data_IF_122452010437
#
_entry.id   IF_122452010437
#
_cell.length_a   1.000
_cell.length_b   1.000
_cell.length_c   1.000
_cell.angle_alpha   90.00
_cell.angle_beta   90.00
_cell.angle_gamma   90.00
#
_symmetry.space_group_name_H-M   'P 1'
#
loop_
_entity.id
_entity.type
_entity.pdbx_description
1 polymer ?
#
# COMPACT_ATOMS: atom_id res chain seq x y z
N UNK A 1 -12.90 22.01 14.79
CA UNK A 1 -12.48 23.33 14.91
C UNK A 1 -11.98 23.88 13.41
N UNK A 2 -11.62 25.37 13.53
CA UNK A 2 -11.53 25.63 12.70
C UNK A 2 -10.49 27.31 12.46
N UNK A 3 -9.49 27.71 12.38
CA UNK A 3 -8.62 28.65 12.35
C UNK A 3 -8.99 29.94 11.35
N UNK A 4 -9.35 30.89 11.90
CA UNK A 4 -9.39 31.83 10.82
C UNK A 4 -8.57 32.93 11.01
N UNK A 5 -8.20 33.63 10.30
CA UNK A 5 -7.26 35.10 10.16
C UNK A 5 -7.63 35.95 10.96
N UNK A 6 -7.24 37.08 12.16
CA UNK A 6 -7.94 37.86 13.10
C UNK A 6 -8.57 39.11 12.28
N UNK A 7 -8.30 39.35 11.33
CA UNK A 7 -9.41 40.38 10.09
C UNK A 7 -10.22 39.73 9.95
N UNK A 8 -10.64 38.72 9.87
CA UNK A 8 -11.40 38.11 9.12
C UNK A 8 -12.62 37.53 10.05
N UNK A 9 -12.44 37.17 11.45
CA UNK A 9 -13.52 37.10 12.82
C UNK A 9 -15.20 37.52 12.21
N UNK A 10 -14.94 38.75 12.22
CA UNK A 10 -16.25 39.31 11.84
C UNK A 10 -16.84 38.64 10.74
N UNK A 11 -16.15 38.52 9.91
CA UNK A 11 -16.93 38.05 8.09
C UNK A 11 -17.47 36.40 8.68
N UNK A 12 -16.51 35.65 9.33
CA UNK A 12 -17.00 34.41 9.21
C UNK A 12 -18.16 34.31 10.62
N UNK A 13 -18.48 35.07 11.73
CA UNK A 13 -19.42 34.73 12.15
C UNK A 13 -20.50 35.14 11.68
N UNK A 14 -20.73 36.41 10.95
CA UNK A 14 -21.68 36.59 10.58
C UNK A 14 -22.18 35.99 9.00
N UNK A 15 -21.74 35.39 8.77
CA UNK A 15 -21.38 33.98 7.61
C UNK A 15 -22.34 32.83 8.13
N UNK A 16 -22.00 32.14 10.01
CA UNK A 16 -21.83 31.26 10.52
C UNK A 16 -23.26 31.95 10.80
N UNK A 17 -23.81 32.95 11.21
CA UNK A 17 -25.14 33.49 11.81
C UNK A 17 -26.37 33.33 10.73
N UNK A 18 -25.99 33.55 9.44
CA UNK A 18 -26.62 33.63 7.98
C UNK A 18 -27.05 32.16 7.83
N UNK A 19 -26.02 31.27 8.05
CA UNK A 19 -25.95 29.74 7.90
C UNK A 19 -27.46 29.09 8.79
N UNK A 20 -27.45 29.93 10.24
CA UNK A 20 -28.40 29.47 11.37
C UNK A 20 -27.37 28.51 12.59
N UNK A 21 -25.91 28.93 12.27
CA UNK A 21 -24.99 28.07 12.94
C UNK A 21 -24.86 28.65 13.93
N UNK A 22 -25.15 30.06 14.32
CA UNK A 22 -23.98 30.89 15.21
C UNK A 22 -24.55 30.67 17.16
N UNK A 23 -25.75 29.72 17.35
CA UNK A 23 -25.42 29.76 18.57
C UNK A 23 -24.89 28.40 19.16
N UNK A 24 -24.15 27.35 17.82
CA UNK A 24 -23.02 26.40 18.06
C UNK A 24 -21.82 26.56 18.35
N UNK A 25 -21.45 27.83 17.79
CA UNK A 25 -19.85 28.85 17.45
C UNK A 25 -19.38 28.85 18.71
N UNK A 26 -18.33 29.30 19.67
CA UNK A 26 -17.54 29.82 20.13
C UNK A 26 -15.83 29.93 19.73
N UNK A 27 -15.53 31.19 20.34
CA UNK A 27 -14.13 31.23 20.10
C UNK A 27 -13.49 30.85 20.96
N UNK A 28 -12.56 29.44 20.90
CA UNK A 28 -11.83 29.01 21.65
C UNK A 28 -10.21 29.29 21.92
N UNK A 29 -10.27 30.29 20.97
CA UNK A 29 -8.57 31.11 21.53
C UNK A 29 -7.79 31.82 20.45
N UNK A 30 -7.03 32.22 20.46
CA UNK A 30 -6.13 32.75 19.37
C UNK A 30 -4.80 31.96 19.23
N UNK A 31 -4.54 31.96 18.21
CA UNK A 31 -2.96 31.21 18.13
C UNK A 31 -2.55 32.64 18.38
N UNK A 32 -0.55 32.04 18.63
CA UNK A 32 0.27 33.13 19.58
C UNK A 32 1.34 32.58 19.00
N UNK A 33 2.54 33.37 18.89
CA UNK A 33 4.02 32.77 18.32
C UNK A 33 4.65 31.77 19.61
N UNK A 34 4.26 31.74 20.26
CA UNK A 34 4.80 31.16 21.97
C UNK A 34 4.22 29.67 21.73
N UNK A 35 5.55 28.60 21.21
CA UNK A 35 5.24 27.35 21.45
C UNK A 35 4.59 26.43 22.68
N UNK A 36 3.70 27.61 23.18
CA UNK A 36 2.81 27.07 24.47
C UNK A 36 1.53 27.11 24.45
N UNK A 37 0.85 26.58 25.20
CA UNK A 37 -0.67 26.26 25.67
C UNK A 37 -0.96 27.42 26.68
N UNK A 38 -1.52 28.60 26.34
CA UNK A 38 -1.63 29.51 27.54
C UNK A 38 -3.33 29.86 28.02
N UNK A 39 -3.51 29.37 29.15
CA UNK A 39 -5.19 30.24 29.46
C UNK A 39 -5.00 30.39 31.32
N UNK A 40 -4.98 31.85 31.15
CA UNK A 40 -4.51 32.65 32.81
C UNK A 40 -3.32 32.92 32.84
N UNK A 41 -2.90 32.35 33.80
CA UNK A 41 -2.06 32.30 34.38
C UNK A 41 -0.94 30.70 34.06
N UNK A 42 -1.43 30.14 33.54
CA UNK A 42 -0.91 28.80 33.53
C UNK A 42 -0.40 29.02 31.88
N UNK A 43 0.63 28.28 32.03
CA UNK A 43 1.78 28.30 30.65
C UNK A 43 2.03 26.62 30.34
N UNK A 44 1.62 26.00 29.02
CA UNK A 44 2.09 24.84 29.09
C UNK A 44 2.94 24.68 27.68
N UNK A 45 4.19 24.11 27.52
CA UNK A 45 4.98 23.95 26.52
C UNK A 45 4.29 22.93 25.10
N UNK A 46 3.88 23.02 24.50
CA UNK A 46 3.63 22.24 23.36
C UNK A 46 4.41 21.28 23.44
N UNK A 47 6.01 20.56 23.52
CA UNK A 47 6.28 19.72 23.80
C UNK A 47 6.12 18.96 24.85
N UNK A 48 5.95 19.85 25.92
CA UNK A 48 5.69 18.97 26.89
C UNK A 48 4.39 18.28 27.21
N UNK A 49 2.83 19.10 26.58
CA UNK A 49 1.98 18.63 26.56
C UNK A 49 2.20 16.85 25.64
N UNK A 50 2.73 17.18 23.98
CA UNK A 50 2.94 16.67 23.36
C UNK A 50 3.26 15.09 23.88
N UNK A 51 4.97 15.24 24.50
CA UNK A 51 4.93 14.15 25.42
C UNK A 51 4.62 13.35 26.12
N UNK A 52 3.97 14.20 27.36
CA UNK A 52 2.45 13.66 28.49
C UNK A 52 1.54 12.84 27.16
N UNK A 53 1.05 13.56 26.25
CA UNK A 53 -0.30 12.73 25.13
C UNK A 53 0.86 11.28 24.72
N UNK A 54 1.65 11.41 24.20
CA UNK A 54 2.66 10.23 23.12
C UNK A 54 2.89 9.56 24.06
N UNK A 55 3.62 9.80 25.18
CA UNK A 55 4.21 8.82 26.37
C UNK A 55 3.45 7.95 27.16
N UNK A 56 2.23 8.01 27.26
CA UNK A 56 1.09 7.70 27.87
C UNK A 56 1.15 6.22 28.19
N UNK A 57 1.45 5.65 26.56
CA UNK A 57 1.31 4.33 26.63
C UNK A 57 2.38 4.17 26.22
N UNK A 58 3.65 4.51 26.31
CA UNK A 58 4.73 4.27 25.36
C UNK A 58 5.79 2.65 26.17
N UNK A 59 5.11 2.79 27.23
CA UNK A 59 5.74 1.59 27.88
C UNK A 59 5.46 0.43 27.95
N UNK A 60 4.21 0.18 27.35
CA UNK A 60 3.27 -0.86 27.20
C UNK A 60 3.17 -1.13 25.48
N UNK A 61 3.48 -0.63 24.97
CA UNK A 61 2.91 -0.11 23.42
C UNK A 61 3.97 0.72 22.88
N UNK A 62 5.26 0.44 22.74
CA UNK A 62 6.61 1.39 22.10
C UNK A 62 6.20 1.47 20.69
N UNK A 63 6.26 3.05 20.45
CA UNK A 63 6.39 3.58 19.08
C UNK A 63 7.45 3.33 18.19
N UNK A 64 8.53 3.11 18.96
CA UNK A 64 9.89 2.85 18.58
C UNK A 64 10.87 1.89 18.38
N UNK A 65 10.94 1.03 17.50
CA UNK A 65 11.62 -0.24 18.51
C UNK A 65 13.08 0.04 18.36
N UNK A 66 14.24 -0.60 18.26
CA UNK A 66 15.62 -0.49 18.84
C UNK A 66 16.30 -0.21 16.72
N UNK A 67 17.07 0.62 16.59
CA UNK A 67 17.05 0.64 15.06
C UNK A 67 18.06 0.08 14.63
N UNK A 68 17.71 -0.52 13.30
CA UNK A 68 18.58 -1.25 12.42
C UNK A 68 19.77 0.08 11.90
N UNK A 69 21.35 0.48 11.89
CA UNK A 69 22.10 1.17 11.25
C UNK A 69 21.73 0.65 10.03
N UNK A 70 21.34 0.12 8.75
CA UNK A 70 21.66 0.09 7.47
C UNK A 70 21.70 1.00 6.68
N UNK A 71 22.52 0.99 5.86
CA UNK A 71 23.50 1.82 5.43
C UNK A 71 22.14 1.71 4.21
N UNK A 72 21.15 2.81 3.83
CA UNK A 72 19.83 2.65 3.01
C UNK A 72 20.38 3.55 1.17
N UNK A 73 20.13 2.64 0.83
CA UNK A 73 20.66 2.69 -1.37
C UNK A 73 19.16 3.85 -1.32
N UNK A 74 19.68 4.64 -2.29
CA UNK A 74 18.76 5.61 -2.54
C UNK A 74 18.38 6.03 -3.93
N UNK A 75 19.79 5.13 -4.65
CA UNK A 75 19.61 5.24 -6.22
C UNK A 75 18.54 4.68 -7.33
N UNK A 76 18.26 5.73 -8.26
CA UNK A 76 17.07 5.39 -8.96
C UNK A 76 17.60 4.87 -10.18
N UNK A 77 16.61 3.69 -10.39
CA UNK A 77 16.99 2.49 -11.40
C UNK A 77 16.23 3.39 -12.77
N UNK A 78 16.90 3.46 -13.89
CA UNK A 78 16.74 3.71 -15.29
C UNK A 78 16.56 2.35 -15.95
N UNK A 79 15.30 2.08 -16.90
CA UNK A 79 15.07 0.87 -17.40
C UNK A 79 15.57 1.08 -19.16
N UNK A 80 16.23 0.16 -19.55
CA UNK A 80 16.40 0.03 -20.83
C UNK A 80 15.10 -0.11 -22.09
N UNK A 81 14.65 -0.64 -21.07
CA UNK A 81 13.04 -1.12 -21.56
C UNK A 81 12.10 -1.58 -20.66
N UNK A 82 10.68 -1.08 -20.99
CA UNK A 82 9.49 -1.70 -20.44
C UNK A 82 8.99 -2.53 -20.74
N UNK A 83 8.33 -3.73 -20.38
CA UNK A 83 7.57 -4.84 -20.82
C UNK A 83 6.41 -3.96 -21.97
N UNK A 84 6.45 -4.80 -22.72
CA UNK A 84 5.05 -4.45 -23.89
C UNK A 84 3.95 -5.41 -23.91
N UNK A 85 2.86 -5.55 -23.85
CA UNK A 85 1.91 -6.19 -23.69
C UNK A 85 1.83 -6.38 -25.62
N UNK A 86 1.95 -7.51 -26.28
CA UNK A 86 1.16 -7.97 -27.44
C UNK A 86 0.08 -8.56 -27.58
N UNK A 87 -0.72 -8.52 -26.85
CA UNK A 87 -2.22 -8.99 -26.04
C UNK A 87 -3.08 -7.84 -25.60
N UNK A 88 -2.81 -6.95 -26.80
CA UNK A 88 -4.27 -5.67 -26.46
C UNK A 88 -5.47 -5.82 -26.56
N UNK A 89 -6.29 -5.01 -25.94
CA UNK A 89 -7.25 -5.23 -25.65
C UNK A 89 -8.31 -3.79 -25.26
N UNK A 90 -9.39 -3.04 -25.55
CA UNK A 90 -9.43 -2.25 -25.46
C UNK A 90 -10.54 -1.84 -24.23
N UNK A 91 -10.64 -2.83 -23.74
CA UNK A 91 -10.97 -2.76 -21.73
C UNK A 91 -10.71 -4.13 -21.61
N UNK A 92 -9.54 -3.73 -20.50
CA UNK A 92 -8.87 -4.74 -20.16
C UNK A 92 -9.63 -5.58 -18.85
N UNK A 93 -10.18 -6.73 -18.25
CA UNK A 93 -11.01 -7.26 -17.41
C UNK A 93 -9.87 -7.62 -16.04
N UNK A 94 -10.31 -7.34 -15.05
CA UNK A 94 -9.79 -7.42 -13.27
C UNK A 94 -10.30 -8.71 -12.60
N UNK A 95 -9.70 -9.09 -12.28
CA UNK A 95 -9.93 -10.40 -11.64
C UNK A 95 -9.58 -9.99 -10.32
N UNK A 96 -10.64 -9.94 -9.17
CA UNK A 96 -10.02 -9.80 -7.74
C UNK A 96 -10.63 -10.84 -6.51
N UNK A 97 -9.54 -11.82 -6.40
CA UNK A 97 -10.55 -12.97 -5.24
C UNK A 97 -10.40 -12.35 -3.84
N UNK A 98 -11.76 -12.62 -3.45
CA UNK A 98 -12.05 -12.48 -2.01
C UNK A 98 -12.24 -13.37 -1.45
N UNK A 99 -11.30 -13.24 0.17
CA UNK A 99 -11.15 -14.70 0.86
C UNK A 99 -11.94 -14.01 2.28
N UNK A 100 -12.21 -15.02 3.34
CA UNK A 100 -12.46 -14.45 4.45
C UNK A 100 -11.48 -13.65 4.81
N UNK A 101 -11.77 -12.41 5.93
CA UNK A 101 -11.24 -11.21 5.99
C UNK A 101 -10.40 -10.26 4.93
N UNK A 102 -10.76 -10.61 3.74
CA UNK A 102 -10.78 -9.48 2.57
C UNK A 102 -11.34 -8.38 2.76
N UNK A 103 -11.41 -6.89 2.67
CA UNK A 103 -11.74 -6.08 3.04
C UNK A 103 -11.13 -4.79 2.15
N UNK A 104 -10.77 -4.80 1.75
CA UNK A 104 -10.43 -3.64 0.16
C UNK A 104 -10.47 -4.27 -1.45
N UNK A 105 -11.47 -5.03 -1.09
CA UNK A 105 -12.18 -5.80 -2.86
C UNK A 105 -13.25 -4.63 -3.42
N UNK A 106 -13.43 -3.62 -2.69
CA UNK A 106 -14.87 -2.45 -3.60
C UNK A 106 -13.66 -1.43 -3.62
N UNK A 107 -12.70 -1.05 -2.85
CA UNK A 107 -12.05 0.23 -3.49
C UNK A 107 -11.06 -0.51 -4.33
N UNK A 108 -10.34 -1.46 -4.60
CA UNK A 108 -9.76 -2.30 -5.67
C UNK A 108 -10.52 -2.23 -7.03
N UNK A 109 -11.88 -2.66 -6.97
CA UNK A 109 -12.85 -2.67 -8.28
C UNK A 109 -13.11 -1.29 -8.62
N UNK A 110 -13.30 -0.08 -7.76
CA UNK A 110 -13.51 1.38 -8.12
C UNK A 110 -12.65 2.05 -8.60
N UNK A 111 -10.68 1.56 -8.05
CA UNK A 111 -9.89 2.20 -8.89
C UNK A 111 -9.57 1.72 -10.28
N UNK A 112 -9.87 0.48 -10.17
CA UNK A 112 -9.95 0.17 -11.68
C UNK A 112 -10.67 0.49 -12.53
N UNK A 113 -12.12 0.79 -12.08
CA UNK A 113 -13.25 0.68 -12.76
C UNK A 113 -12.92 2.38 -13.42
N UNK A 114 -12.47 3.26 -12.23
CA UNK A 114 -12.51 4.50 -12.91
C UNK A 114 -11.21 4.58 -13.64
N UNK A 115 -10.04 3.56 -14.25
CA UNK A 115 -9.26 3.43 -15.14
C UNK A 115 -9.73 2.75 -16.09
N UNK A 116 -11.24 2.60 -16.27
CA UNK A 116 -11.88 1.78 -17.79
C UNK A 116 -11.40 0.57 -17.84
N UNK A 117 -11.50 -0.09 -16.76
CA UNK A 117 -11.16 -2.00 -16.81
C UNK A 117 -12.84 -2.15 -16.37
N UNK A 118 -13.13 -3.48 -16.73
CA UNK A 118 -14.29 -4.08 -16.22
C UNK A 118 -13.48 -4.90 -15.23
N UNK A 119 -14.02 -5.38 -13.92
CA UNK A 119 -14.20 -5.97 -13.04
C UNK A 119 -15.10 -7.41 -12.32
N UNK A 120 -13.82 -8.60 -12.28
CA UNK A 120 -14.74 -9.98 -11.65
C UNK A 120 -14.33 -9.96 -10.60
N UNK A 121 -15.56 -9.42 -9.67
CA UNK A 121 -15.17 -9.99 -7.84
C UNK A 121 -15.68 -11.45 -7.61
N UNK A 122 -14.81 -12.42 -7.12
CA UNK A 122 -15.47 -13.51 -7.06
C UNK A 122 -15.15 -13.67 -5.24
N UNK A 123 -15.74 -14.47 -4.34
CA UNK A 123 -15.73 -15.03 -2.98
C UNK A 123 -15.13 -16.37 -3.16
N UNK A 124 -14.01 -16.87 -2.96
CA UNK A 124 -13.61 -18.39 -2.26
C UNK A 124 -14.39 -18.56 -1.27
N UNK A 125 -15.61 -20.31 -1.41
CA UNK A 125 -16.53 -20.62 -0.60
C UNK A 125 -14.95 -21.61 0.28
N UNK A 126 -15.50 -21.57 1.76
CA UNK A 126 -14.65 -23.06 1.99
C UNK A 126 -15.52 -23.26 3.40
N UNK A 127 -17.01 -23.34 3.72
CA UNK A 127 -17.63 -24.05 4.32
C UNK A 127 -17.73 -25.56 4.32
N UNK A 128 -17.30 -26.31 2.99
CA UNK A 128 -17.11 -27.45 2.89
C UNK A 128 -16.69 -28.16 1.87
N UNK A 129 -16.08 -29.10 1.47
CA UNK A 129 -15.22 -29.71 0.13
C UNK A 129 -16.03 -29.63 -1.27
N UNK A 130 -17.06 -29.10 -1.39
CA UNK A 130 -17.62 -29.05 -2.32
C UNK A 130 -17.94 -27.50 -3.19
N UNK A 131 -17.82 -26.44 -2.00
CA UNK A 131 -17.39 -25.18 -1.88
C UNK A 131 -16.05 -24.86 -2.08
N UNK A 132 -15.34 -25.51 -2.20
CA UNK A 132 -13.74 -25.17 -2.27
C UNK A 132 -13.99 -25.73 -3.57
N UNK A 133 -14.31 -26.77 -3.75
CA UNK A 133 -14.20 -27.18 -5.72
C UNK A 133 -14.58 -26.16 -6.05
N UNK A 134 -15.78 -25.88 -6.34
CA UNK A 134 -16.71 -24.98 -7.07
C UNK A 134 -15.89 -23.88 -6.64
N UNK A 135 -15.20 -22.88 -5.83
CA UNK A 135 -14.62 -21.68 -6.12
C UNK A 135 -12.91 -21.45 -6.99
N UNK A 136 -12.38 -23.20 -6.25
CA UNK A 136 -11.56 -23.08 -7.29
C UNK A 136 -11.70 -23.02 -9.39
N UNK A 137 -12.29 -23.84 -9.72
CA UNK A 137 -13.28 -23.87 -10.63
C UNK A 137 -13.62 -22.37 -11.02
N UNK A 138 -14.10 -21.51 -9.98
CA UNK A 138 -14.67 -20.64 -10.41
C UNK A 138 -13.95 -19.21 -10.45
N UNK A 139 -12.74 -19.32 -9.79
CA UNK A 139 -11.18 -18.40 -9.89
C UNK A 139 -10.69 -19.15 -10.87
N UNK A 140 -10.36 -20.42 -11.52
CA UNK A 140 -9.77 -20.80 -12.42
C UNK A 140 -10.64 -20.17 -14.20
N UNK A 141 -11.55 -20.11 -13.85
CA UNK A 141 -12.30 -19.80 -14.92
C UNK A 141 -12.15 -17.80 -15.11
N UNK A 142 -12.33 -17.03 -13.75
CA UNK A 142 -12.23 -15.97 -13.63
C UNK A 142 -10.69 -15.40 -14.14
N UNK A 143 -9.77 -16.30 -13.83
CA UNK A 143 -8.38 -16.09 -14.29
C UNK A 143 -8.24 -16.01 -15.41
N UNK A 144 -9.08 -17.07 -16.42
CA UNK A 144 -8.91 -17.12 -17.61
C UNK A 144 -9.40 -16.35 -18.68
N UNK A 145 -10.16 -15.44 -18.29
CA UNK A 145 -11.14 -14.09 -18.93
C UNK A 145 -10.46 -12.63 -18.24
N UNK A 146 -9.91 -12.89 -17.22
CA UNK A 146 -8.96 -11.48 -17.17
C UNK A 146 -7.66 -11.60 -17.60
N UNK A 147 -7.30 -10.15 -18.10
CA UNK A 147 -5.99 -9.34 -18.06
C UNK A 147 -5.13 -9.29 -17.09
N UNK A 148 -5.54 -8.97 -15.85
CA UNK A 148 -5.32 -8.24 -15.02
C UNK A 148 -5.47 -9.27 -13.75
N UNK A 149 -4.64 -9.82 -12.19
CA UNK A 149 -5.22 -10.34 -10.92
C UNK A 149 -4.78 -8.71 -10.19
N UNK A 150 -5.88 -8.69 -9.19
CA UNK A 150 -5.88 -7.97 -8.07
C UNK A 150 -6.09 -8.48 -7.17
N UNK A 151 -4.68 -8.65 -6.26
CA UNK A 151 -4.34 -9.38 -5.13
C UNK A 151 -4.92 -8.18 -3.94
N UNK A 152 -6.24 -7.92 -3.55
CA UNK A 152 -6.61 -6.74 -2.61
C UNK A 152 -6.38 -7.25 -1.16
N UNK A 153 -6.38 -6.09 -0.25
CA UNK A 153 -5.91 -5.79 0.65
C UNK A 153 -6.13 -6.08 2.12
N UNK A 154 -6.52 -6.33 3.14
CA UNK A 154 -7.27 -7.10 4.30
C UNK A 154 -6.65 -8.16 5.04
N UNK A 155 -7.21 -9.14 5.78
CA UNK A 155 -7.04 -9.78 6.56
C UNK A 155 -7.30 -11.33 6.61
N UNK A 156 -6.40 -11.59 5.32
CA UNK A 156 -7.57 -13.26 5.04
C UNK A 156 -7.15 -14.34 5.91
N UNK A 157 -8.36 -14.83 6.05
CA UNK A 157 -8.34 -15.82 7.10
C UNK A 157 -8.16 -15.35 8.73
N UNK A 158 -7.42 -14.00 8.73
CA UNK A 158 -7.24 -13.34 10.15
C UNK A 158 -5.60 -13.46 9.83
N UNK A 159 -5.03 -12.00 10.63
CA UNK A 159 -3.74 -12.01 10.83
C UNK A 159 -2.96 -13.41 11.81
N UNK A 160 -2.90 -13.95 11.23
CA UNK A 160 -2.23 -15.09 11.89
C UNK A 160 -0.50 -15.07 12.41
N UNK A 161 -0.39 -15.27 13.85
CA UNK A 161 1.12 -15.11 14.00
C UNK A 161 1.77 -16.08 12.81
N UNK A 162 3.01 -16.13 12.52
CA UNK A 162 3.58 -16.42 11.48
C UNK A 162 3.26 -15.97 10.06
N UNK A 163 2.56 -14.83 10.14
CA UNK A 163 2.43 -14.18 8.52
C UNK A 163 0.75 -14.64 7.47
N UNK A 164 0.85 -13.30 7.60
CA UNK A 164 -1.05 -12.80 6.45
C UNK A 164 -0.60 -13.71 5.26
N UNK A 165 -1.82 -14.13 4.45
CA UNK A 165 -1.80 -14.06 3.29
C UNK A 165 -1.78 -16.08 3.27
N UNK A 166 -1.90 -16.45 4.21
CA UNK A 166 -1.28 -18.06 3.73
C UNK A 166 -2.63 -18.32 3.15
N UNK A 167 -4.03 -18.33 3.63
CA UNK A 167 -5.04 -18.27 2.86
C UNK A 167 -4.91 -18.24 1.14
N UNK A 168 -4.25 -17.67 1.16
CA UNK A 168 -4.34 -17.15 -0.23
C UNK A 168 -3.24 -18.35 -1.27
N UNK A 169 -2.29 -18.06 -0.38
CA UNK A 169 -1.06 -18.98 -0.81
C UNK A 169 -1.85 -20.09 -0.90
N UNK A 170 -2.21 -20.87 0.14
CA UNK A 170 -2.66 -22.37 0.12
C UNK A 170 -3.64 -22.38 -1.18
N UNK A 171 -4.62 -21.49 -1.67
CA UNK A 171 -5.65 -21.45 -2.63
C UNK A 171 -4.41 -21.45 -3.80
N UNK A 172 -4.02 -20.35 -4.23
CA UNK A 172 -3.35 -20.33 -5.19
C UNK A 172 -2.20 -21.53 -5.54
N UNK A 173 -1.82 -22.08 -5.02
CA UNK A 173 -0.82 -23.03 -5.10
C UNK A 173 -1.84 -24.19 -5.46
N UNK A 174 -3.11 -24.29 -5.74
CA UNK A 174 -3.66 -25.35 -6.21
C UNK A 174 -3.17 -25.56 -7.89
N UNK A 175 -3.31 -26.21 -8.06
CA UNK A 175 -2.57 -27.18 -9.63
C UNK A 175 -3.12 -26.23 -10.89
N UNK A 176 -4.46 -25.96 -10.47
CA UNK A 176 -5.60 -25.52 -11.43
C UNK A 176 -5.35 -24.30 -11.76
N UNK A 177 -5.53 -23.15 -10.61
CA UNK A 177 -5.25 -22.12 -10.21
C UNK A 177 -3.85 -21.26 -10.23
N UNK A 178 -2.73 -22.48 -9.60
CA UNK A 178 -1.46 -22.21 -10.67
C UNK A 178 -1.11 -22.37 -12.03
N UNK A 179 -1.89 -23.06 -12.57
CA UNK A 179 -1.92 -23.10 -14.29
C UNK A 179 -2.53 -21.67 -15.14
N UNK A 180 -3.13 -21.47 -14.33
CA UNK A 180 -4.50 -20.68 -14.64
C UNK A 180 -3.58 -19.07 -14.75
N UNK A 181 -2.80 -19.20 -13.80
CA UNK A 181 -1.74 -17.70 -13.44
C UNK A 181 -0.95 -17.77 -14.17
N UNK A 182 0.02 -18.60 -14.11
CA UNK A 182 1.04 -18.93 -15.11
C UNK A 182 0.56 -18.55 -16.54
N UNK A 183 -0.27 -18.97 -16.73
CA UNK A 183 -0.70 -19.10 -18.58
C UNK A 183 -1.08 -17.56 -18.84
N UNK A 184 -1.63 -16.80 -17.78
CA UNK A 184 -2.03 -15.30 -17.50
C UNK A 184 -1.00 -14.52 -17.90
N UNK A 185 0.20 -14.55 -17.00
CA UNK A 185 1.51 -14.04 -16.76
C UNK A 185 2.34 -14.44 -18.41
N UNK A 186 2.74 -15.84 -18.18
CA UNK A 186 3.43 -16.08 -19.61
C UNK A 186 2.87 -16.00 -21.00
N UNK A 187 1.42 -16.59 -21.61
CA UNK A 187 1.03 -16.86 -22.59
C UNK A 187 0.44 -15.50 -23.19
N UNK A 188 -0.45 -15.29 -22.14
CA UNK A 188 -1.28 -13.68 -22.80
C UNK A 188 -0.69 -12.33 -21.78
N UNK A 189 0.60 -11.83 -21.48
CA UNK A 189 1.02 -10.90 -21.30
C UNK A 189 0.35 -9.98 -20.34
N UNK A 190 -0.37 -10.94 -19.39
CA UNK A 190 -1.06 -10.38 -18.30
C UNK A 190 -0.05 -9.78 -16.85
N UNK A 191 -0.75 -8.63 -16.15
CA UNK A 191 -0.36 -8.16 -15.28
C UNK A 191 -0.70 -8.65 -13.53
N UNK A 192 -0.13 -9.10 -12.64
CA UNK A 192 -0.61 -8.74 -11.49
C UNK A 192 -0.37 -7.92 -10.37
N UNK A 193 -1.06 -7.48 -9.62
CA UNK A 193 -1.32 -6.24 -8.36
C UNK A 193 -1.42 -6.80 -7.41
N UNK A 194 -0.42 -6.36 -6.00
CA UNK A 194 -0.90 -7.02 -4.81
C UNK A 194 -0.69 -5.91 -3.59
N UNK A 195 -2.03 -5.79 -3.15
CA UNK A 195 -1.44 -4.41 -2.05
C UNK A 195 -1.80 -5.14 -0.45
N UNK A 196 -1.11 -4.59 0.52
CA UNK A 196 -0.94 -5.06 1.52
C UNK A 196 -1.01 -6.60 2.20
N UNK A 197 -1.90 -6.92 2.40
CA UNK A 197 -2.20 -8.31 2.06
C UNK A 197 -2.26 -9.25 1.35
N UNK A 198 -2.43 -8.43 -0.09
CA UNK A 198 -2.23 -8.45 -1.67
C UNK A 198 -0.54 -9.24 -1.79
N UNK A 199 -0.15 -7.90 -1.38
CA UNK A 199 1.78 -7.69 -1.12
C UNK A 199 1.97 -9.24 -0.88
N UNK A 200 1.57 -9.44 0.85
CA UNK A 200 1.95 -10.81 1.47
C UNK A 200 1.76 -11.63 0.71
N UNK A 201 0.56 -11.95 -0.05
CA UNK A 201 -0.03 -13.21 -0.92
C UNK A 201 1.25 -13.33 -1.41
N UNK A 202 1.32 -12.25 -2.64
CA UNK A 202 2.34 -12.63 -4.58
C UNK A 202 3.73 -12.97 -3.85
N UNK A 203 3.98 -12.28 -2.37
CA UNK A 203 5.52 -12.76 -2.12
C UNK A 203 5.37 -14.51 -1.46
N UNK A 204 4.66 -14.92 -0.67
CA UNK A 204 4.63 -15.99 -0.10
C UNK A 204 4.13 -17.01 -1.45
N UNK A 205 3.89 -16.97 -2.52
CA UNK A 205 2.98 -17.30 -3.38
C UNK A 205 5.06 -17.21 -4.69
N UNK A 206 5.71 -16.60 -3.99
CA UNK A 206 6.89 -16.35 -5.52
C UNK A 206 7.26 -15.39 -6.42
N UNK A 207 5.63 -15.11 -6.49
CA UNK A 207 5.12 -13.94 -7.72
C UNK A 207 6.01 -12.73 -7.83
N UNK A 208 6.29 -12.11 -7.02
CA UNK A 208 7.77 -11.25 -6.60
C UNK A 208 8.43 -12.23 -5.39
N UNK A 209 9.92 -12.19 -5.29
CA UNK A 209 10.50 -11.68 -6.58
C UNK A 209 10.94 -12.51 -7.56
N UNK A 210 10.48 -13.68 -8.05
CA UNK A 210 10.88 -14.52 -8.86
C UNK A 210 9.87 -14.57 -10.05
N UNK A 211 8.47 -13.65 -10.30
CA UNK A 211 7.86 -13.80 -11.19
C UNK A 211 6.98 -14.99 -11.29
N UNK A 212 6.98 -16.33 -10.67
CA UNK A 212 6.41 -17.78 -10.69
C UNK A 212 6.04 -18.03 -9.78
N UNK A 213 4.73 -18.85 -9.60
CA UNK A 213 4.60 -19.42 -8.57
C UNK A 213 5.61 -20.52 -7.74
N UNK A 214 5.71 -20.71 -6.50
CA UNK A 214 7.35 -21.43 -6.49
C UNK A 214 6.81 -21.19 -4.57
N UNK A 215 7.72 -22.49 -4.52
CA UNK A 215 8.25 -22.70 -2.93
C UNK A 215 9.08 -21.50 -2.57
N UNK A 216 8.86 -20.85 -1.41
CA UNK A 216 9.68 -19.78 -0.71
C UNK A 216 11.05 -20.85 -0.63
N UNK A 217 11.85 -20.44 -0.71
CA UNK A 217 13.86 -20.86 0.13
C UNK A 217 13.68 -20.22 1.25
N UNK A 218 14.86 -21.00 2.17
CA UNK A 218 15.41 -20.08 3.29
C UNK A 218 15.90 -18.35 3.29
N UNK A 219 16.33 -18.39 2.09
CA UNK A 219 17.03 -17.07 1.96
C UNK A 219 16.18 -16.19 1.06
N UNK A 220 14.60 -16.64 0.68
CA UNK A 220 13.87 -15.91 -0.24
C UNK A 220 13.36 -14.85 0.56
N UNK A 221 13.34 -13.48 0.44
CA UNK A 221 12.52 -12.52 0.70
C UNK A 221 11.30 -12.69 1.27
N UNK A 222 10.90 -11.84 2.33
CA UNK A 222 9.29 -12.07 2.81
C UNK A 222 9.06 -10.63 3.47
N UNK A 223 7.41 -10.94 4.21
CA UNK A 223 7.23 -10.12 4.74
C UNK A 223 6.71 -10.11 5.81
N UNK A 224 7.37 -9.61 7.38
CA UNK A 224 7.40 -9.83 8.30
C UNK A 224 6.20 -8.76 9.24
N UNK A 225 6.60 -9.28 10.96
CA UNK A 225 6.19 -8.25 11.92
C UNK A 225 6.92 -6.75 11.68
N UNK A 226 5.69 -5.88 11.96
CA UNK A 226 6.32 -4.67 12.28
C UNK A 226 7.28 -4.74 13.31
N UNK A 227 8.43 -3.82 13.10
CA UNK A 227 9.59 -3.43 14.37
C UNK A 227 8.76 -3.45 15.54
N UNK A 228 7.70 -2.66 15.81
CA UNK A 228 6.66 -2.16 17.15
C UNK A 228 5.85 -2.97 17.56
N UNK A 229 6.28 -4.25 16.85
CA UNK A 229 5.17 -5.35 17.12
C UNK A 229 3.92 -5.15 17.36
N UNK A 230 2.84 -4.36 16.63
CA UNK A 230 1.35 -3.81 16.65
C UNK A 230 1.19 -3.30 15.17
N UNK A 231 -0.10 -3.77 15.00
CA UNK A 231 -0.66 -2.72 13.74
C UNK A 231 -0.19 -1.15 13.55
N UNK A 232 -0.18 -0.46 12.12
CA UNK A 232 0.53 1.09 12.27
C UNK A 232 -0.66 1.27 11.68
N UNK A 233 -1.51 2.39 11.68
CA UNK A 233 -1.98 2.92 10.60
C UNK A 233 -1.64 4.63 10.53
N UNK A 234 -0.87 4.69 9.37
CA UNK A 234 -0.58 6.17 9.17
C UNK A 234 -0.65 6.31 7.77
N UNK A 235 -0.52 7.60 7.36
CA UNK A 235 -0.29 7.87 5.88
C UNK A 235 1.22 7.69 5.63
N UNK A 236 1.77 7.81 5.07
CA UNK A 236 3.18 7.51 4.45
C UNK A 236 3.68 7.72 3.10
N UNK A 237 4.55 8.58 3.51
CA UNK A 237 5.94 8.89 1.60
C UNK A 237 6.24 7.71 1.52
N UNK A 238 6.13 7.41 -0.25
CA UNK A 238 6.78 6.35 -0.71
C UNK A 238 7.32 7.54 -2.04
N UNK A 239 8.35 7.15 -2.08
CA UNK A 239 9.22 7.38 -3.72
C UNK A 239 9.03 6.15 -4.65
N UNK A 240 8.95 6.44 -5.88
CA UNK A 240 8.84 6.11 -6.74
C UNK A 240 10.72 5.59 -7.32
N UNK A 241 11.33 4.45 -7.22
CA UNK A 241 12.77 4.55 -7.54
C UNK A 241 13.12 3.55 -8.75
N UNK A 242 11.97 3.31 -9.24
CA UNK A 242 12.44 2.41 -10.63
C UNK A 242 11.29 2.80 -11.87
N UNK A 243 11.46 2.82 -13.38
CA UNK A 243 10.69 3.11 -13.78
C UNK A 243 10.62 1.23 -14.92
N UNK A 244 11.05 0.25 -14.10
CA UNK A 244 10.83 -0.56 -15.45
C UNK A 244 10.10 -0.74 -15.27
N UNK A 245 8.91 -1.01 -14.34
CA UNK A 245 7.48 -1.88 -14.26
C UNK A 245 6.52 -0.67 -14.83
N UNK A 246 5.58 -1.92 -16.10
CA UNK A 246 4.48 -1.14 -17.03
C UNK A 246 3.32 -0.70 -15.76
N UNK A 247 3.30 -0.92 -14.33
CA UNK A 247 2.27 -0.65 -13.37
C UNK A 247 2.95 1.41 -12.73
N UNK A 248 4.19 1.33 -13.15
CA UNK A 248 4.75 2.84 -13.17
C UNK A 248 5.20 3.50 -13.73
N UNK A 249 4.38 3.11 -15.35
CA UNK A 249 4.34 4.06 -16.94
C UNK A 249 4.09 5.22 -16.71
N UNK A 250 3.06 5.69 -15.73
CA UNK A 250 2.15 7.02 -15.77
C UNK A 250 2.93 7.82 -14.23
N UNK A 251 3.66 6.98 -13.85
CA UNK A 251 4.24 7.60 -12.42
C UNK A 251 5.93 7.92 -12.77
N UNK A 252 6.12 9.25 -11.82
CA UNK A 252 7.35 9.77 -12.32
C UNK A 252 8.46 9.56 -11.49
N UNK A 253 9.49 9.24 -12.32
CA UNK A 253 10.60 8.55 -11.48
C UNK A 253 11.18 9.47 -10.73
N UNK A 254 11.37 8.91 -9.20
CA UNK A 254 12.14 9.92 -7.55
C UNK A 254 10.65 10.68 -7.19
N UNK A 255 9.53 10.48 -8.03
CA UNK A 255 8.61 11.24 -7.03
C UNK A 255 8.24 10.70 -5.60
N UNK A 256 8.23 11.90 -5.29
CA UNK A 256 6.86 11.06 -4.17
C UNK A 256 5.52 11.16 -3.68
N UNK A 257 5.05 10.25 -3.22
CA UNK A 257 3.49 10.09 -3.17
C UNK A 257 3.27 9.81 -1.54
N UNK A 258 1.98 10.33 -1.01
CA UNK A 258 1.46 9.96 0.18
C UNK A 258 0.44 9.28 0.16
N UNK A 259 0.51 7.75 0.56
CA UNK A 259 -0.80 7.03 0.71
C UNK A 259 -0.70 6.22 1.77
N UNK A 260 -2.01 5.57 2.73
CA UNK A 260 -2.41 5.01 3.21
C UNK A 260 -1.73 3.94 3.98
N UNK A 261 -0.76 3.38 5.14
CA UNK A 261 -0.16 2.06 5.32
C UNK A 261 -1.29 2.28 6.78
N UNK A 262 -1.91 0.42 6.82
CA UNK A 262 -2.33 -0.29 7.77
C UNK A 262 -2.68 -1.68 7.96
N UNK A 263 -1.44 -1.72 8.68
CA UNK A 263 -0.52 -3.41 8.82
C UNK A 263 -0.30 -3.69 10.15
N UNK A 264 0.08 -4.96 10.22
CA UNK A 264 1.17 -5.59 11.25
C UNK A 264 2.33 -6.35 11.05
N UNK A 265 2.06 -6.84 9.76
CA UNK A 265 2.97 -7.61 9.29
C UNK A 265 3.15 -6.59 7.58
N UNK A 266 3.78 -5.77 7.78
CA UNK A 266 4.69 -5.18 6.29
C UNK A 266 6.27 -4.99 6.55
N UNK A 267 6.67 -5.54 7.10
CA UNK A 267 8.22 -5.45 7.37
C UNK A 267 8.41 -6.57 6.02
N UNK A 268 9.43 -5.79 5.21
CA UNK A 268 10.55 -6.39 4.30
C UNK A 268 11.59 -6.37 4.80
N UNK A 269 11.58 -8.00 4.59
CA UNK A 269 13.33 -8.45 4.93
C UNK A 269 13.94 -9.29 4.07
N UNK A 270 15.02 -9.34 4.10
CA UNK A 270 15.98 -10.01 3.08
C UNK A 270 17.03 -10.47 3.01
N UNK A 271 17.89 -11.01 3.57
CA UNK A 271 19.73 -11.29 3.05
C UNK A 271 19.96 -10.28 1.67
N UNK A 272 21.16 -9.79 2.60
CA UNK A 272 22.26 -8.66 1.95
C UNK A 272 22.16 -8.84 0.18
N UNK A 273 22.66 -10.47 -0.22
CA UNK A 273 22.57 -10.69 -1.70
C UNK A 273 21.46 -10.68 -2.96
N UNK A 274 20.37 -10.64 -1.33
CA UNK A 274 18.97 -10.39 -1.98
C UNK A 274 18.20 -9.05 -1.95
N UNK A 275 18.98 -8.26 -1.34
CA UNK A 275 18.71 -6.68 -1.65
C UNK A 275 19.77 -5.80 -2.80
N UNK A 276 20.55 -6.41 -2.49
CA UNK A 276 21.85 -6.24 -4.01
C UNK A 276 21.17 -6.08 -5.20
N UNK A 277 20.66 -7.39 -5.83
CA UNK A 277 20.36 -8.00 -6.58
C UNK A 277 19.06 -7.14 -7.08
N UNK A 278 17.86 -7.06 -6.16
CA UNK A 278 16.74 -6.04 -6.38
C UNK A 278 16.87 -5.20 -6.77
N UNK A 279 18.13 -4.56 -5.97
CA UNK A 279 18.58 -3.09 -6.26
C UNK A 279 19.32 -2.80 -8.00
N UNK A 280 19.88 -3.90 -7.92
CA UNK A 280 20.67 -3.95 -9.21
C UNK A 280 19.76 -4.10 -10.61
N UNK A 281 18.38 -5.12 -10.32
CA UNK A 281 17.37 -5.59 -11.22
C UNK A 281 16.57 -4.13 -11.54
N UNK A 282 16.46 -3.41 -10.76
CA UNK A 282 15.25 -2.13 -10.73
C UNK A 282 14.11 -2.39 -10.04
N UNK A 283 13.98 -4.15 -9.05
CA UNK A 283 12.91 -4.95 -9.20
C UNK A 283 12.35 -3.92 -7.42
N UNK A 284 13.14 -2.94 -6.90
CA UNK A 284 12.48 -2.68 -5.96
C UNK A 284 11.64 -1.36 -6.49
N UNK A 285 10.05 -1.32 -6.55
CA UNK A 285 9.79 0.28 -7.00
C UNK A 285 9.50 0.80 -6.64
N UNK A 286 8.99 1.28 -4.57
CA UNK A 286 9.17 1.91 -4.11
C UNK A 286 9.55 2.07 -2.91
N UNK A 287 10.25 3.19 -2.25
CA UNK A 287 10.79 3.25 -0.37
C UNK A 287 10.29 3.97 0.02
N UNK A 288 9.64 3.75 1.20
CA UNK A 288 9.24 4.92 2.13
C UNK A 288 10.24 6.03 2.53
N UNK A 289 10.31 6.92 2.29
CA UNK A 289 11.03 7.92 2.44
C UNK A 289 10.21 8.83 3.64
N UNK A 290 11.42 10.10 3.79
CA UNK A 290 10.93 11.12 4.72
C UNK A 290 10.33 12.43 3.83
N UNK A 291 10.02 13.40 4.72
CA UNK A 291 9.85 14.66 4.24
C UNK A 291 10.25 15.56 2.93
N UNK A 292 11.56 15.50 2.95
CA UNK A 292 13.14 15.56 2.04
C UNK A 292 12.77 14.63 0.69
N UNK A 293 12.06 13.57 0.86
CA UNK A 293 12.05 12.45 0.13
C UNK A 293 13.62 11.42 -0.13
N UNK A 294 13.92 11.83 0.82
CA UNK A 294 15.22 10.37 1.42
C UNK A 294 14.56 9.36 1.74
N UNK A 295 15.17 8.16 1.13
CA UNK A 295 15.08 6.82 2.04
C UNK A 295 15.45 6.95 3.52
N UNK A 296 15.12 6.39 4.58
CA UNK A 296 15.72 6.56 5.62
C UNK A 296 15.04 4.95 6.50
N UNK A 297 15.55 4.80 7.30
CA UNK A 297 15.49 3.80 8.48
C UNK A 297 14.65 4.27 9.63
N UNK A 298 14.43 5.73 9.75
CA UNK A 298 13.68 6.38 10.89
C UNK A 298 12.15 5.56 10.94
N UNK A 299 11.60 5.14 12.12
CA UNK A 299 10.44 4.60 12.22
C UNK A 299 9.75 5.80 11.85
N UNK A 300 10.09 6.95 12.10
CA UNK A 300 8.53 7.74 11.78
C UNK A 300 8.10 8.03 10.35
N UNK A 301 9.15 7.59 9.49
CA UNK A 301 8.70 7.83 7.88
C UNK A 301 8.89 6.39 7.73
N UNK A 302 9.87 5.17 8.16
CA UNK A 302 9.87 3.81 7.60
C UNK A 302 8.96 3.02 8.66
N UNK A 303 7.76 2.90 8.63
CA UNK A 303 6.55 2.81 9.96
C UNK A 303 6.63 1.31 10.27
N UNK A 304 7.21 0.46 9.45
CA UNK A 304 6.82 -0.73 9.63
C UNK A 304 8.97 -1.53 9.70
N UNK A 305 9.70 -0.74 9.75
CA UNK A 305 11.34 -1.14 10.16
C UNK A 305 11.87 -1.84 9.01
N UNK A 306 10.99 -2.00 7.05
CA UNK A 306 11.48 -2.69 5.96
C UNK A 306 12.91 -2.35 5.62
N UNK A 307 13.76 -3.06 5.66
CA UNK A 307 14.63 -3.22 5.03
C UNK A 307 15.35 -2.36 3.44
N UNK A 308 16.02 -1.38 3.94
CA UNK A 308 16.70 -0.73 2.86
C UNK A 308 15.52 0.42 2.40
N UNK A 309 14.76 0.55 3.38
CA UNK A 309 13.21 1.11 3.15
C UNK A 309 12.45 0.89 2.44
N UNK A 310 12.40 -0.61 1.36
CA UNK A 310 11.53 -0.89 0.79
C UNK A 310 10.06 -0.68 0.95
N UNK A 311 9.38 -0.22 0.24
CA UNK A 311 8.12 -0.58 0.32
C UNK A 311 7.30 -1.56 -0.68
N UNK A 312 7.42 -1.37 -1.95
CA UNK A 312 6.90 -2.67 -2.77
C UNK A 312 7.89 -2.77 -3.65
N UNK A 313 7.96 -4.10 -4.36
CA UNK A 313 8.93 -4.47 -5.32
C UNK A 313 8.26 -4.92 -6.39
N UNK A 314 8.78 -5.65 -7.28
CA UNK A 314 8.91 -6.23 -8.62
C UNK A 314 8.81 -7.76 -8.98
N UNK A 315 8.43 -7.93 -9.85
CA UNK A 315 8.92 -9.14 -10.90
C UNK A 315 10.02 -8.86 -11.49
N UNK A 316 10.94 -9.89 -12.14
CA UNK A 316 12.28 -9.56 -12.92
C UNK A 316 11.69 -8.58 -14.09
N UNK A 317 9.97 -9.24 -14.68
CA UNK A 317 9.98 -8.44 -16.01
C UNK A 317 9.26 -7.18 -15.64
N UNK A 318 8.47 -6.95 -14.36
CA UNK A 318 7.74 -5.95 -13.62
C UNK A 318 6.77 -5.37 -13.79
N UNK A 319 5.90 -7.03 -14.67
CA UNK A 319 4.55 -7.20 -14.70
C UNK A 319 3.81 -7.95 -13.48
N UNK A 320 4.60 -7.94 -12.40
CA UNK A 320 3.73 -7.98 -10.90
C UNK A 320 4.56 -7.02 -9.96
N UNK A 321 3.49 -6.46 -9.61
CA UNK A 321 3.98 -5.84 -8.42
C UNK A 321 3.27 -5.86 -7.34
N UNK A 322 3.50 -5.98 -6.03
CA UNK A 322 3.08 -5.79 -4.83
C UNK A 322 4.00 -4.41 -3.81
N UNK A 323 3.00 -4.19 -3.16
CA UNK A 323 3.08 -2.88 -2.26
C UNK A 323 2.43 -2.99 -0.56
N UNK A 324 3.02 -2.30 -0.15
CA UNK A 324 2.10 -2.01 1.38
C UNK A 324 1.05 -1.03 1.29
N UNK A 325 1.40 0.38 1.27
CA UNK A 325 0.52 1.05 1.22
C UNK A 325 -0.37 0.87 0.28
N UNK A 326 -1.62 1.70 0.37
CA UNK A 326 -3.01 1.31 -0.11
C UNK A 326 -3.42 2.66 -1.40
N UNK A 327 -2.76 2.83 -2.25
CA UNK A 327 -3.26 3.66 -3.37
C UNK A 327 -4.61 3.01 -3.89
N UNK A 328 -5.23 2.38 -3.73
CA UNK A 328 -6.87 2.04 -4.31
C UNK A 328 -8.02 3.15 -3.18
N UNK A 329 -7.12 3.19 -2.07
CA UNK A 329 -7.99 3.86 -0.99
C UNK A 329 -7.86 5.44 -1.37
N UNK A 330 -8.13 5.96 -2.62
CA UNK A 330 -8.57 7.15 -2.95
C UNK A 330 -9.47 7.41 -3.76
N UNK A 331 -10.35 8.79 -3.36
CA UNK A 331 -11.75 9.09 -4.18
C UNK A 331 -11.59 10.80 -3.61
N UNK A 332 -12.43 12.10 -4.53
CA UNK A 332 -12.67 13.13 -4.35
C UNK A 332 -12.61 13.56 -2.59
N UNK A 333 -12.98 13.01 -1.90
CA UNK A 333 -13.54 12.52 -0.57
C UNK A 333 -12.93 12.60 0.37
N UNK A 334 -11.73 11.90 0.13
CA UNK A 334 -10.98 10.91 0.97
C UNK A 334 -10.06 11.71 1.05
N UNK A 335 -9.17 11.27 2.17
CA UNK A 335 -8.14 12.27 2.53
C UNK A 335 -7.75 13.97 2.21
N UNK A 336 -8.38 14.51 1.85
CA UNK A 336 -8.78 16.38 1.28
C UNK A 336 -7.79 16.55 2.06
N UNK A 337 -7.78 16.81 3.81
CA UNK A 337 -6.71 17.44 4.35
C UNK A 337 -5.67 16.69 4.89
N UNK A 338 -4.98 15.94 3.56
CA UNK A 338 -3.88 15.17 3.56
C UNK A 338 -3.02 15.88 2.66
N UNK A 339 -1.72 16.58 2.87
CA UNK A 339 -0.60 16.87 2.28
C UNK A 339 -0.01 15.92 1.13
N UNK A 340 0.19 16.36 0.59
CA UNK A 340 1.12 15.29 -0.58
C UNK A 340 0.20 14.83 -2.06
N UNK A 341 1.04 14.75 -3.17
CA UNK A 341 0.62 13.51 -4.44
C UNK A 341 0.35 12.49 -3.64
N UNK A 342 -1.47 12.09 -4.04
CA UNK A 342 -1.66 11.06 -3.20
C UNK A 342 -2.06 9.88 -4.87
N UNK A 343 -2.11 10.49 -6.00
CA UNK A 343 -2.34 9.38 -7.21
C UNK A 343 -0.98 8.97 -7.84
N UNK A 344 -0.67 7.91 -7.57
CA UNK A 344 0.44 7.05 -8.28
C UNK A 344 0.33 6.89 -9.65
N UNK A 345 -1.08 6.80 -9.81
CA UNK A 345 -1.13 6.53 -11.40
C UNK A 345 -1.23 5.15 -11.84
N UNK A 346 -1.22 3.95 -10.73
CA UNK A 346 -0.58 2.33 -11.02
C UNK A 346 -1.85 1.50 -11.47
N UNK A 347 -3.48 2.00 -11.31
CA UNK A 347 -4.46 1.33 -11.74
C UNK A 347 -4.63 2.16 -13.32
N UNK A 348 -4.19 3.09 -13.50
CA UNK A 348 -4.54 3.93 -15.17
C UNK A 348 -3.45 3.24 -16.34
N UNK A 349 -2.54 3.20 -15.28
CA UNK A 349 -0.55 2.39 -15.82
C UNK A 349 -1.22 1.12 -16.22
N UNK A 350 -1.82 0.63 -15.04
CA UNK A 350 -1.44 -1.26 -15.80
C UNK A 350 -3.13 -0.92 -16.80
N UNK A 351 -3.95 -0.17 -16.56
CA UNK A 351 -5.13 -0.40 -18.08
C UNK A 351 -4.86 -0.26 -19.28
N UNK A 352 -3.81 0.99 -19.24
CA UNK A 352 -2.81 1.66 -20.42
C UNK A 352 -2.20 0.70 -21.05
N UNK A 353 -1.66 -0.16 -20.62
CA UNK A 353 -0.56 -0.95 -20.56
C UNK A 353 -1.22 -1.97 -21.99
N UNK A 354 -2.45 -2.66 -21.79
CA UNK A 354 -3.12 -3.07 -22.76
C UNK A 354 -3.84 -2.42 -23.73
N UNK A 355 -3.69 -1.33 -24.28
CA UNK A 355 -4.11 -0.24 -25.34
C UNK A 355 -3.32 0.19 -26.09
#
# INVERSE_FOLDING_TARGET
>A
MAEVPAGKTAEVYEALQNAGLSANVKRAGAVNEEAAFICGDMKLAIDEALNAWTGTLEKVFPTRATEDKEEVKTDLYHADSVYVCKHKVARPTVFIPVFPGTNCEYDSAKAFERAGADTIVKVFKNLNAEDIRESVDEFTKAIDQAQIIMFPGGFSAGDEPEGSAKFFATAFRNAKMTEAVMKLLNERDGLALGICNGFQALIKLGLVPYGEIRPQAADSPTLTYNTIGRHISKMVYTKVVTDKSPWLAQAELGKVYCNPASHGEGRFVAPKEWLDKLFANGQVATQYVNEAGVPTMDEEWNVNGSYCSIEGITSPDGRVLGKMAHSERRDRSVAMNIYGEQDLKIFESGVAYFK
#
